data_IF_076807579462
#
_entry.id   IF_076807579462
#
_cell.length_a   1.000
_cell.length_b   1.000
_cell.length_c   1.000
_cell.angle_alpha   90.00
_cell.angle_beta   90.00
_cell.angle_gamma   90.00
#
_symmetry.space_group_name_H-M   'P 1'
#
loop_
_entity.id
_entity.type
_entity.pdbx_description
1 polymer ?
#
# COMPACT_ATOMS: atom_id res chain seq x y z
N UNK A 1 -26.61 3.31 3.21
CA UNK A 1 -26.24 2.19 2.24
C UNK A 1 -25.00 2.50 3.64
N UNK A 2 -25.38 1.66 4.49
CA UNK A 2 -24.18 1.09 5.74
C UNK A 2 -23.23 0.07 5.25
N UNK A 3 -22.35 0.35 4.11
CA UNK A 3 -21.20 -0.08 3.71
C UNK A 3 -20.00 -0.43 4.71
N UNK A 4 -20.08 -1.69 5.42
CA UNK A 4 -19.66 -1.89 6.30
C UNK A 4 -17.62 -1.88 6.25
N UNK A 5 -17.25 -1.02 6.94
CA UNK A 5 -15.96 -0.85 6.91
C UNK A 5 -14.66 -1.77 7.75
N UNK A 6 -14.36 -3.00 6.70
CA UNK A 6 -14.53 -4.45 7.62
C UNK A 6 -13.06 -4.19 8.09
N UNK A 7 -12.35 -3.20 7.52
CA UNK A 7 -10.92 -2.76 8.22
C UNK A 7 -10.90 -0.96 8.57
N UNK A 8 -11.88 -0.40 9.70
CA UNK A 8 -11.91 0.77 9.87
C UNK A 8 -11.52 0.75 11.25
N UNK A 9 -10.20 1.45 11.91
CA UNK A 9 -9.81 1.85 12.57
C UNK A 9 -8.46 0.72 12.47
N UNK A 10 -8.53 0.05 11.62
CA UNK A 10 -7.14 -0.93 11.48
C UNK A 10 -5.57 -0.29 10.58
N UNK A 11 -4.61 -0.58 11.03
CA UNK A 11 -3.20 0.10 10.59
C UNK A 11 -2.33 -1.28 9.93
N UNK A 12 -2.35 -0.88 8.82
CA UNK A 12 -1.95 -2.14 7.52
C UNK A 12 -0.50 -1.74 7.36
N UNK A 13 0.67 -3.00 7.76
CA UNK A 13 2.05 -2.62 7.07
C UNK A 13 1.73 -3.39 5.89
N UNK A 14 1.90 -2.85 4.64
CA UNK A 14 2.06 -3.41 2.91
C UNK A 14 3.33 -3.72 2.85
N UNK A 15 3.92 -4.54 3.39
CA UNK A 15 5.62 -4.80 2.71
C UNK A 15 5.52 -5.73 1.45
N UNK A 16 6.30 -4.76 0.34
CA UNK A 16 6.57 -5.29 -1.04
C UNK A 16 7.73 -5.56 -1.13
N UNK A 17 7.75 -6.21 -2.12
CA UNK A 17 9.56 -6.84 -2.34
C UNK A 17 9.30 -6.87 -4.00
N UNK A 18 10.97 -7.30 -4.21
CA UNK A 18 11.12 -7.62 -5.76
C UNK A 18 10.72 -8.61 -6.59
N UNK A 19 9.20 -8.19 -6.69
CA UNK A 19 8.32 -9.01 -7.39
C UNK A 19 7.49 -8.43 -8.34
N UNK A 20 7.14 -8.97 -10.05
CA UNK A 20 6.08 -8.70 -10.85
C UNK A 20 4.81 -7.87 -9.73
N UNK A 21 4.80 -8.60 -9.01
CA UNK A 21 3.23 -8.29 -8.62
C UNK A 21 3.53 -7.08 -7.61
N UNK A 22 4.71 -6.56 -7.52
CA UNK A 22 4.84 -4.72 -6.57
C UNK A 22 3.84 -4.00 -7.54
N UNK A 23 3.68 -4.60 -8.89
CA UNK A 23 3.01 -3.30 -9.41
C UNK A 23 1.62 -3.41 -9.22
N UNK A 24 0.83 -4.41 -8.92
CA UNK A 24 -0.93 -4.56 -8.20
C UNK A 24 -0.78 -4.30 -7.02
N UNK A 25 0.11 -3.97 -6.40
CA UNK A 25 0.24 -3.44 -4.96
C UNK A 25 -0.36 -2.08 -4.73
N UNK A 26 -0.73 -1.13 -5.53
CA UNK A 26 -0.82 -0.32 -5.96
C UNK A 26 -2.46 -0.03 -5.75
N UNK A 27 -3.16 -1.12 -6.43
CA UNK A 27 -4.33 -1.11 -6.67
C UNK A 27 -5.18 -2.03 -4.94
N UNK A 28 -4.20 -2.40 -4.68
CA UNK A 28 -4.41 -2.81 -2.97
C UNK A 28 -4.57 -2.27 -1.92
N UNK A 29 -3.23 -1.47 -1.98
CA UNK A 29 -3.48 -0.32 -1.23
C UNK A 29 -4.39 1.00 -1.31
N UNK A 30 -5.02 1.13 -2.43
CA UNK A 30 -6.36 1.94 -2.36
C UNK A 30 -7.56 0.82 -1.84
N UNK A 31 -7.82 -0.60 -2.41
CA UNK A 31 -8.59 -1.35 -1.76
C UNK A 31 -8.87 -1.57 -0.23
N UNK A 32 -7.53 -1.44 0.18
CA UNK A 32 -7.59 -1.26 2.08
C UNK A 32 -8.05 -0.75 2.58
N UNK A 33 -7.45 0.98 2.47
CA UNK A 33 -7.91 2.68 2.56
C UNK A 33 -9.67 2.39 2.24
N UNK A 34 -10.18 2.00 1.16
CA UNK A 34 -11.64 2.05 0.71
C UNK A 34 -12.73 1.09 1.76
N UNK A 35 -11.65 0.47 2.51
CA UNK A 35 -12.44 -0.40 3.43
C UNK A 35 -12.24 -0.16 5.10
N UNK A 36 -11.30 1.59 5.22
CA UNK A 36 -11.31 2.16 6.43
C UNK A 36 -9.93 1.74 6.59
N UNK A 37 -8.89 1.07 6.50
CA UNK A 37 -7.88 1.02 6.69
C UNK A 37 -6.47 2.31 6.50
N UNK A 38 -6.06 2.68 7.68
CA UNK A 38 -4.83 2.94 7.31
C UNK A 38 -3.57 2.20 6.95
N UNK A 39 -3.23 2.65 5.60
CA UNK A 39 -2.18 1.75 4.59
C UNK A 39 -0.32 2.39 5.18
N UNK A 40 0.34 1.83 5.87
CA UNK A 40 1.64 1.92 5.58
C UNK A 40 2.66 1.35 4.57
N UNK A 41 3.11 1.61 3.30
CA UNK A 41 3.64 1.19 2.62
C UNK A 41 5.50 0.92 3.07
N UNK A 42 5.92 -0.38 3.06
CA UNK A 42 7.66 -0.77 3.20
C UNK A 42 7.58 -1.36 1.87
N UNK A 43 8.66 -0.89 1.39
CA UNK A 43 9.13 -1.24 0.09
C UNK A 43 10.92 -1.75 0.12
N UNK A 44 11.47 -2.64 -0.31
CA UNK A 44 12.57 -3.33 -0.38
C UNK A 44 13.19 -2.53 -1.49
N UNK A 45 14.72 -1.82 -2.04
CA UNK A 45 15.29 -2.22 -3.11
C UNK A 45 15.06 -2.70 -4.08
N UNK A 46 14.91 -3.67 -4.16
CA UNK A 46 14.84 -4.70 -5.36
C UNK A 46 13.23 -3.94 -5.82
N UNK A 47 12.18 -3.96 -4.91
CA UNK A 47 11.13 -3.51 -5.39
C UNK A 47 10.77 -2.14 -6.04
N UNK A 48 11.34 -0.88 -5.11
CA UNK A 48 11.72 -0.05 -6.20
C UNK A 48 12.61 0.62 -7.26
N UNK A 49 13.50 -1.11 -7.54
CA UNK A 49 13.37 -1.06 -9.23
C UNK A 49 12.28 -1.36 -9.95
N UNK A 50 11.18 -1.89 -9.44
CA UNK A 50 10.13 -2.47 -10.26
C UNK A 50 8.95 -0.96 -10.31
N UNK A 51 8.87 -0.44 -9.16
CA UNK A 51 7.76 0.40 -8.71
C UNK A 51 8.55 1.67 -8.16
N UNK A 52 8.00 2.61 -8.93
CA UNK A 52 8.84 3.70 -8.57
C UNK A 52 7.92 4.30 -6.48
N UNK A 53 8.84 4.44 -5.55
CA UNK A 53 8.14 4.58 -4.16
C UNK A 53 7.10 5.69 -4.16
N UNK A 54 7.23 6.81 -5.05
CA UNK A 54 6.03 7.80 -5.10
C UNK A 54 4.39 7.16 -5.41
N UNK A 55 4.90 6.11 -6.51
CA UNK A 55 3.10 5.42 -6.36
C UNK A 55 2.19 4.65 -5.06
N UNK A 56 3.07 3.88 -4.38
CA UNK A 56 3.02 3.81 -3.10
C UNK A 56 2.44 4.95 -2.33
N UNK A 57 3.07 6.10 -2.15
CA UNK A 57 2.91 7.56 -1.47
C UNK A 57 1.47 8.16 -1.86
N UNK A 58 1.24 8.18 -3.04
CA UNK A 58 -0.06 8.35 -3.21
C UNK A 58 -1.24 7.38 -3.08
N UNK A 59 -0.99 6.26 -3.70
CA UNK A 59 -2.01 4.89 -2.96
C UNK A 59 -2.01 4.69 -1.79
N UNK A 60 -1.10 5.18 -0.50
CA UNK A 60 -1.36 5.28 0.75
C UNK A 60 -1.51 6.23 0.97
N UNK A 61 -1.42 7.65 0.88
CA UNK A 61 -1.36 9.09 1.58
C UNK A 61 -0.40 9.20 2.37
N UNK A 62 0.44 8.13 2.51
CA UNK A 62 1.16 8.37 3.77
C UNK A 62 2.77 8.10 2.95
N UNK A 63 4.09 9.10 3.14
CA UNK A 63 5.11 8.22 2.66
C UNK A 63 5.94 6.87 2.75
N UNK A 64 6.14 6.32 1.77
CA UNK A 64 6.61 5.02 1.57
C UNK A 64 7.30 5.05 2.01
N UNK A 65 8.31 4.45 2.74
CA UNK A 65 9.48 3.51 3.72
C UNK A 65 10.55 2.28 2.67
N UNK A 66 11.72 3.13 2.15
CA UNK A 66 12.54 2.43 1.24
C UNK A 66 13.72 1.94 2.41
N UNK A 67 14.13 0.69 1.82
CA UNK A 67 14.99 0.00 2.66
C UNK A 67 15.99 -0.92 1.50
#
# INVERSE_FOLDING_TARGET
MSGINTLEGKEIVLAVTGSIAAVDTVRLAHALRRRGARVQAVMSSAACGILHPAALTYATGRPAITG
#
